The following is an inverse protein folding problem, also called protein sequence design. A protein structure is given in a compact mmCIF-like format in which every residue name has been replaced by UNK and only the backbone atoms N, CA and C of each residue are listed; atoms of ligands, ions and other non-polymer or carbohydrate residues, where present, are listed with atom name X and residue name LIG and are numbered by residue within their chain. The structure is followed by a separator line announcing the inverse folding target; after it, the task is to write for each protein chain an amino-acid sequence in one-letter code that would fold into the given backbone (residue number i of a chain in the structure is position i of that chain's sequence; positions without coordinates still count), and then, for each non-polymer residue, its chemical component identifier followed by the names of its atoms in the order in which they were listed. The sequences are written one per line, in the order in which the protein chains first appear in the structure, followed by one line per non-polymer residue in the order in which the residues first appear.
data_IF_456259834550
#
_entry.id   IF_456259834550
#
_cell.length_a   1.000
_cell.length_b   1.000
_cell.length_c   1.000
_cell.angle_alpha   90.00
_cell.angle_beta   90.00
_cell.angle_gamma   90.00
#
_symmetry.space_group_name_H-M   'P 1'
#
loop_
_entity.id
_entity.type
_entity.pdbx_description
1 polymer ?
#
# COMPACT_ATOMS: atom_id res chain seq x y z
N UNK A 1 -6.13 -18.33 -17.16
CA UNK A 1 -6.86 -17.85 -18.34
C UNK A 1 -8.50 -16.37 -17.22
N UNK A 2 -7.90 -15.16 -18.13
CA UNK A 2 -9.03 -14.10 -17.48
C UNK A 2 -9.92 -14.43 -17.52
N UNK A 3 -10.96 -13.95 -16.41
CA UNK A 3 -12.63 -14.35 -16.61
C UNK A 3 -12.72 -13.26 -17.43
N UNK A 4 -14.48 -14.02 -18.39
CA UNK A 4 -14.85 -13.38 -19.69
C UNK A 4 -15.05 -11.66 -19.36
N UNK A 5 -15.50 -11.29 -17.65
CA UNK A 5 -15.51 -9.81 -17.44
C UNK A 5 -14.13 -9.23 -17.20
N UNK A 6 -13.05 -9.99 -16.85
CA UNK A 6 -11.74 -8.95 -16.77
C UNK A 6 -11.57 -8.34 -18.62
N UNK A 7 -11.73 -9.70 -19.14
CA UNK A 7 -11.77 -9.16 -20.90
C UNK A 7 -12.29 -8.36 -21.07
N UNK A 8 -13.18 -7.79 -20.74
CA UNK A 8 -14.29 -7.16 -21.36
C UNK A 8 -14.02 -5.89 -20.53
N UNK A 9 -13.51 -5.75 -19.64
CA UNK A 9 -13.03 -4.43 -18.62
C UNK A 9 -12.22 -3.64 -18.73
N UNK A 10 -11.04 -4.52 -19.60
CA UNK A 10 -9.60 -4.65 -20.57
C UNK A 10 -9.80 -3.83 -21.17
N UNK A 11 -10.36 -4.24 -22.00
CA UNK A 11 -10.73 -3.41 -23.33
C UNK A 11 -11.27 -2.31 -23.55
N UNK A 12 -12.54 -2.44 -22.59
CA UNK A 12 -13.01 -0.98 -22.00
C UNK A 12 -12.30 0.38 -21.43
N UNK A 13 -11.39 -0.43 -20.90
CA UNK A 13 -10.49 0.41 -20.34
C UNK A 13 -9.24 0.79 -21.23
N UNK A 14 -8.84 -0.06 -22.46
CA UNK A 14 -7.98 0.36 -23.56
C UNK A 14 -8.41 1.12 -24.07
N UNK A 15 -9.85 1.41 -25.24
CA UNK A 15 -10.93 2.37 -25.40
C UNK A 15 -10.43 3.47 -25.08
N UNK A 16 -11.17 3.38 -23.86
CA UNK A 16 -10.81 4.93 -22.75
C UNK A 16 -9.81 6.01 -22.91
N UNK A 17 -8.01 4.72 -22.91
CA UNK A 17 -7.14 5.43 -23.33
C UNK A 17 -7.22 5.71 -24.94
N UNK A 18 -7.30 5.47 -25.16
CA UNK A 18 -6.74 5.59 -27.12
C UNK A 18 -7.78 6.94 -27.26
N UNK A 19 -9.33 6.88 -26.93
CA UNK A 19 -10.00 7.81 -27.15
C UNK A 19 -9.99 9.14 -26.37
N UNK A 20 -9.06 9.16 -25.16
CA UNK A 20 -9.02 10.63 -24.91
C UNK A 20 -7.38 11.00 -25.20
N UNK A 21 -6.74 12.18 -24.58
CA UNK A 21 -6.00 12.64 -25.02
C UNK A 21 -5.35 13.45 -24.12
N UNK A 22 -5.83 13.47 -22.63
CA UNK A 22 -5.63 13.98 -21.02
C UNK A 22 -6.01 13.38 -20.30
N UNK A 23 -4.82 13.13 -19.02
CA UNK A 23 -5.57 12.25 -18.73
C UNK A 23 -4.27 12.56 -16.84
N UNK A 24 -4.83 12.73 -15.85
CA UNK A 24 -4.63 12.63 -14.81
C UNK A 24 -4.76 11.56 -14.26
N UNK A 25 -3.64 10.97 -13.76
CA UNK A 25 -3.22 9.93 -13.42
C UNK A 25 -3.10 10.05 -11.45
N UNK A 26 -3.93 9.43 -11.12
CA UNK A 26 -3.63 9.45 -9.27
C UNK A 26 -4.32 8.38 -9.18
N UNK A 27 -3.60 8.32 -7.75
CA UNK A 27 -3.56 6.83 -6.46
C UNK A 27 -3.60 7.51 -4.92
N UNK A 28 -3.85 6.49 -4.34
CA UNK A 28 -4.01 6.87 -2.68
C UNK A 28 -3.16 7.46 -2.04
N UNK A 29 -3.62 8.26 -1.09
CA UNK A 29 -2.58 9.41 -0.51
C UNK A 29 -1.80 8.97 0.43
N UNK A 30 -1.39 7.45 1.00
CA UNK A 30 -0.26 6.91 1.35
C UNK A 30 0.13 5.70 0.51
N UNK A 31 0.79 6.40 -0.69
CA UNK A 31 1.76 5.54 -1.66
C UNK A 31 2.58 4.76 -1.63
N UNK A 32 2.02 3.19 -1.53
CA UNK A 32 2.83 2.25 -1.24
C UNK A 32 4.15 1.88 -2.79
N UNK A 33 4.89 0.76 -2.71
CA UNK A 33 5.83 0.11 -4.28
C UNK A 33 4.44 0.42 -5.29
N UNK A 34 3.47 -0.41 -5.42
CA UNK A 34 2.63 -0.80 -6.55
C UNK A 34 1.87 0.32 -6.46
N UNK A 35 1.41 1.46 -5.72
CA UNK A 35 0.97 2.55 -6.19
C UNK A 35 1.76 3.69 -7.17
N UNK A 36 3.00 3.70 -6.51
CA UNK A 36 4.43 4.54 -6.93
C UNK A 36 4.73 3.89 -8.83
N UNK A 37 4.84 2.50 -8.10
CA UNK A 37 5.11 1.85 -9.60
C UNK A 37 4.18 2.03 -10.77
N UNK A 38 2.94 1.66 -10.56
CA UNK A 38 1.27 1.58 -10.70
C UNK A 38 1.25 2.61 -11.80
N UNK A 39 1.56 4.23 -11.15
CA UNK A 39 1.32 5.24 -11.99
C UNK A 39 2.09 5.84 -12.59
N UNK A 40 3.38 5.36 -12.25
CA UNK A 40 4.97 5.67 -12.95
C UNK A 40 4.88 4.83 -14.57
N UNK A 41 4.43 3.64 -14.57
CA UNK A 41 4.01 2.51 -15.71
C UNK A 41 2.96 2.85 -16.04
N UNK A 42 1.48 3.66 -15.76
CA UNK A 42 0.75 3.91 -16.26
C UNK A 42 1.37 5.58 -17.24
N UNK A 43 2.16 6.42 -16.67
CA UNK A 43 2.53 7.79 -17.00
C UNK A 43 3.50 7.48 -18.29
N UNK A 44 4.39 6.09 -18.63
CA UNK A 44 5.18 5.98 -19.47
C UNK A 44 4.37 5.28 -20.93
N UNK A 45 3.39 4.66 -20.65
CA UNK A 45 2.36 4.08 -21.35
C UNK A 45 1.75 5.01 -22.33
N UNK A 46 0.98 5.83 -21.56
CA UNK A 46 0.30 6.88 -22.02
C UNK A 46 1.04 7.88 -22.84
N UNK A 47 2.95 8.35 -22.49
CA UNK A 47 3.55 8.71 -23.62
C UNK A 47 3.73 7.97 -24.94
N UNK A 48 3.79 6.76 -24.90
CA UNK A 48 3.94 5.89 -25.98
C UNK A 48 2.75 5.98 -26.88
N UNK A 49 1.65 6.03 -26.05
CA UNK A 49 0.53 6.41 -27.09
C UNK A 49 0.61 7.98 -27.53
N UNK A 50 1.51 8.98 -27.21
CA UNK A 50 1.54 10.49 -27.28
C UNK A 50 0.08 10.95 -26.76
N UNK A 51 0.12 11.13 -25.55
CA UNK A 51 -1.04 11.45 -25.08
C UNK A 51 -0.32 12.15 -23.78
N UNK A 52 -1.43 13.50 -23.62
CA UNK A 52 -0.70 14.29 -22.44
C UNK A 52 -1.15 13.67 -20.76
N UNK A 53 -0.43 13.51 -20.00
CA UNK A 53 -0.77 12.95 -19.09
C UNK A 53 0.15 13.66 -17.78
N UNK A 54 -0.63 13.88 -16.80
CA UNK A 54 -0.03 14.78 -15.48
C UNK A 54 -0.32 13.61 -14.75
N UNK A 55 0.97 13.16 -13.16
CA UNK A 55 1.26 12.38 -11.94
C UNK A 55 0.72 13.22 -11.03
N UNK A 56 -0.35 12.77 -10.10
CA UNK A 56 -0.68 13.47 -9.05
C UNK A 56 -0.88 12.62 -7.70
N UNK A 57 -0.28 13.26 -6.75
CA UNK A 57 0.05 12.60 -5.45
C UNK A 57 -1.19 13.54 -4.37
N UNK A 58 -1.59 13.07 -3.23
CA UNK A 58 -2.86 14.06 -2.60
C UNK A 58 -1.40 14.28 -0.94
N UNK A 59 -1.85 15.03 -0.70
CA UNK A 59 -0.95 15.33 0.65
C UNK A 59 0.31 15.79 0.62
N UNK A 60 0.88 16.99 1.67
CA UNK A 60 1.97 17.57 1.56
C UNK A 60 3.34 16.30 1.97
N UNK A 61 3.36 15.08 2.61
CA UNK A 61 4.56 14.11 2.99
C UNK A 61 5.14 13.78 2.18
N UNK A 62 6.58 14.14 2.22
CA UNK A 62 7.15 13.64 1.10
C UNK A 62 7.45 12.37 0.58
N UNK A 63 7.53 11.84 -0.63
CA UNK A 63 7.48 10.16 -0.83
C UNK A 63 8.47 9.42 0.26
N UNK A 64 8.17 8.21 0.69
CA UNK A 64 9.21 7.25 1.05
C UNK A 64 10.22 7.23 0.25
N UNK A 65 11.68 7.50 1.37
CA UNK A 65 13.29 7.03 0.58
C UNK A 65 13.36 5.98 -0.06
N UNK A 66 12.81 5.14 0.34
CA UNK A 66 12.77 4.20 -0.70
C UNK A 66 12.93 4.34 -2.31
N UNK A 67 11.62 5.00 -2.37
CA UNK A 67 10.87 4.88 -3.92
C UNK A 67 11.94 6.10 -4.67
N UNK A 68 12.64 6.75 -3.94
CA UNK A 68 13.41 8.16 -4.71
C UNK A 68 14.57 8.17 -5.87
N UNK A 69 14.76 6.55 -6.40
CA UNK A 69 15.25 6.44 -7.36
C UNK A 69 14.34 6.10 -8.62
N UNK A 70 13.30 6.01 -8.53
CA UNK A 70 12.01 6.43 -9.64
C UNK A 70 12.18 7.62 -10.55
N UNK A 71 12.05 7.43 -11.37
CA UNK A 71 12.07 9.10 -12.49
C UNK A 71 10.60 9.18 -12.30
N UNK A 72 9.88 9.76 -10.76
CA UNK A 72 8.73 10.26 -10.37
C UNK A 72 8.53 12.05 -10.41
N UNK A 73 9.85 12.78 -11.61
CA UNK A 73 10.17 14.12 -11.23
C UNK A 73 8.83 15.19 -11.63
N UNK A 74 7.90 14.46 -12.49
CA UNK A 74 6.74 14.75 -12.88
C UNK A 74 5.42 15.02 -11.58
N UNK A 75 5.67 14.03 -10.69
CA UNK A 75 4.54 14.53 -9.82
C UNK A 75 4.34 15.38 -9.16
N UNK A 76 3.21 15.66 -9.01
CA UNK A 76 2.18 17.25 -9.03
C UNK A 76 1.59 16.69 -7.54
N UNK A 77 1.98 17.86 -6.68
CA UNK A 77 1.00 17.74 -5.39
C UNK A 77 -0.10 18.95 -4.98
N UNK A 78 -0.57 19.46 -6.50
CA UNK A 78 -1.48 20.27 -6.41
C UNK A 78 -2.28 19.65 -7.97
N UNK A 79 -3.55 19.82 -7.46
CA UNK A 79 -4.15 19.37 -9.14
C UNK A 79 -4.25 20.58 -9.96
N UNK A 80 -3.93 19.91 -11.36
CA UNK A 80 -3.85 21.08 -12.27
C UNK A 80 -5.31 21.32 -12.70
N UNK A 81 -4.77 23.25 -13.05
CA UNK A 81 -6.09 23.95 -13.57
C UNK A 81 -7.08 23.46 -14.14
N UNK A 82 -6.69 22.80 -14.94
CA UNK A 82 -7.17 21.72 -16.65
C UNK A 82 -7.93 20.30 -16.07
N UNK A 83 -8.13 20.01 -14.78
CA UNK A 83 -8.79 18.89 -14.19
C UNK A 83 -10.06 18.58 -15.41
N UNK A 84 -10.91 19.44 -15.41
CA UNK A 84 -11.88 19.76 -16.12
C UNK A 84 -11.68 18.82 -17.64
N UNK A 85 -10.31 18.58 -17.92
CA UNK A 85 -10.42 18.47 -19.31
C UNK A 85 -9.66 17.08 -19.31
N UNK A 86 -9.43 16.81 -17.94
CA UNK A 86 -8.57 15.19 -18.28
C UNK A 86 -9.17 14.23 -17.78
N UNK A 87 -9.24 13.40 -17.99
CA UNK A 87 -9.72 11.52 -17.78
C UNK A 87 -9.14 11.10 -16.45
N UNK A 88 -9.60 11.76 -15.56
CA UNK A 88 -8.95 10.59 -14.13
C UNK A 88 -8.65 9.15 -14.22
N UNK A 89 -7.67 8.93 -14.07
CA UNK A 89 -6.88 7.72 -13.91
C UNK A 89 -6.57 7.09 -12.88
N UNK A 90 -7.61 7.15 -11.71
CA UNK A 90 -7.31 6.56 -10.62
C UNK A 90 -6.72 4.86 -10.97
N UNK A 91 -5.42 4.56 -9.89
CA UNK A 91 -4.78 3.44 -9.91
C UNK A 91 -4.20 3.56 -8.68
N UNK A 92 -4.52 1.70 -8.54
CA UNK A 92 -4.40 1.11 -7.09
C UNK A 92 -5.18 1.70 -5.81
N UNK A 93 -6.37 2.29 -5.71
CA UNK A 93 -7.40 2.62 -4.95
C UNK A 93 -8.39 2.38 -5.46
N UNK A 94 -8.90 1.46 -3.57
CA UNK A 94 -9.92 0.48 -3.88
C UNK A 94 -11.27 1.18 -3.50
N UNK A 95 -11.24 2.47 -3.05
CA UNK A 95 -12.53 3.19 -3.03
C UNK A 95 -12.16 4.84 -3.09
N UNK A 96 -12.94 6.03 -2.99
CA UNK A 96 -12.74 7.36 -3.46
C UNK A 96 -11.90 8.07 -2.25
N UNK A 97 -12.57 7.95 -0.96
CA UNK A 97 -11.76 8.33 -0.06
C UNK A 97 -10.34 7.71 0.22
N UNK A 98 -9.53 7.06 -0.46
CA UNK A 98 -8.28 6.66 -0.45
C UNK A 98 -7.28 7.61 -0.79
N UNK A 99 -8.52 8.85 -2.03
CA UNK A 99 -7.79 9.26 -3.04
C UNK A 99 -7.18 10.87 -2.34
N UNK A 100 -7.77 10.79 -0.72
CA UNK A 100 -7.71 12.11 0.02
C UNK A 100 -7.78 13.76 -0.46
N UNK A 101 -7.79 14.14 -0.45
CA UNK A 101 -7.35 15.52 -1.40
C UNK A 101 -7.88 15.45 -2.66
N UNK A 102 -7.48 14.66 -3.70
CA UNK A 102 -7.47 13.82 -4.55
C UNK A 102 -8.81 13.95 -4.91
N UNK A 103 -10.14 13.52 -4.29
CA UNK A 103 -11.22 13.41 -4.50
C UNK A 103 -12.37 14.41 -5.42
N UNK A 104 -11.61 15.84 -4.92
CA UNK A 104 -11.91 17.25 -5.76
C UNK A 104 -11.81 17.06 -7.31
N UNK A 105 -11.19 15.69 -7.68
CA UNK A 105 -10.84 15.72 -8.93
C UNK A 105 -11.69 15.18 -9.58
N UNK A 106 -12.81 14.09 -9.10
CA UNK A 106 -13.67 13.31 -9.52
C UNK A 106 -15.10 13.62 -10.09
N UNK A 107 -15.22 15.23 -9.82
CA UNK A 107 -16.50 15.63 -10.05
C UNK A 107 -16.09 16.45 -11.29
N UNK A 108 -15.09 17.20 -11.44
CA UNK A 108 -14.96 17.79 -12.66
C UNK A 108 -14.29 17.07 -13.46
N UNK A 109 -14.24 15.33 -13.44
CA UNK A 109 -13.43 14.47 -14.34
C UNK A 109 -14.73 14.57 -15.34
N UNK A 110 -14.17 14.27 -16.71
CA UNK A 110 -15.35 13.99 -17.77
C UNK A 110 -15.64 12.76 -17.80
N UNK A 111 -14.68 11.82 -16.88
CA UNK A 111 -14.46 10.58 -17.42
C UNK A 111 -13.41 9.92 -16.24
N UNK A 112 -14.49 9.06 -15.39
CA UNK A 112 -13.40 8.56 -14.47
C UNK A 112 -12.89 7.07 -14.52
N UNK A 113 -11.74 6.44 -14.66
CA UNK A 113 -11.04 5.21 -14.77
C UNK A 113 -10.47 4.47 -13.87
N UNK A 114 -11.14 3.37 -13.56
CA UNK A 114 -10.53 2.85 -12.14
C UNK A 114 -9.82 1.63 -12.04
N UNK A 115 -8.24 1.85 -12.20
CA UNK A 115 -7.36 0.27 -12.12
C UNK A 115 -7.19 -0.22 -11.05
N UNK A 116 -7.83 -1.15 -10.52
CA UNK A 116 -7.05 -2.04 -9.21
C UNK A 116 -7.28 -3.17 -9.14
N UNK A 117 -6.61 -4.06 -7.69
CA UNK A 117 -6.42 -5.76 -7.38
C UNK A 117 -7.27 -5.09 -5.98
N UNK A 118 -7.75 -4.70 -5.29
CA UNK A 118 -8.20 -4.83 -4.18
C UNK A 118 -9.41 -5.36 -4.20
N UNK A 119 -9.70 -6.26 -3.46
CA UNK A 119 -11.21 -7.09 -3.64
C UNK A 119 -12.42 -7.02 -3.04
N UNK A 120 -11.88 -5.23 -2.31
CA UNK A 120 -13.13 -4.87 -1.60
C UNK A 120 -13.11 -3.01 -2.28
N UNK A 121 -12.84 -3.52 -3.78
CA UNK A 121 -12.74 -2.22 -4.21
C UNK A 121 -14.19 -1.58 -4.67
N UNK A 122 -14.63 -0.18 -4.53
CA UNK A 122 -16.72 0.48 -4.62
C UNK A 122 -16.49 0.15 -6.06
N UNK A 123 -15.67 0.09 -7.05
CA UNK A 123 -15.84 0.53 -8.64
C UNK A 123 -16.58 1.63 -8.74
N UNK A 124 -15.85 2.72 -8.03
CA UNK A 124 -16.01 4.32 -8.41
C UNK A 124 -15.31 5.28 -9.51
N UNK A 125 -15.53 3.94 -10.66
CA UNK A 125 -14.97 4.74 -12.12
C UNK A 125 -15.86 4.86 -12.96
N UNK A 126 -16.45 5.39 -13.78
CA UNK A 126 -17.47 5.33 -14.79
C UNK A 126 -16.90 4.14 -15.83
N UNK A 127 -15.58 3.94 -16.06
CA UNK A 127 -14.81 2.55 -16.23
C UNK A 127 -14.07 1.98 -15.49
N UNK A 128 -14.31 0.56 -15.38
CA UNK A 128 -13.05 -0.03 -13.94
C UNK A 128 -12.87 -0.84 -14.52
N UNK A 129 -11.69 -1.81 -14.51
CA UNK A 129 -10.67 -2.38 -14.27
C UNK A 129 -10.33 -3.29 -13.10
N UNK A 130 -11.61 -4.20 -12.43
CA UNK A 130 -10.93 -4.93 -10.76
C UNK A 130 -10.42 -6.16 -10.93
N UNK A 131 -8.96 -6.34 -11.27
CA UNK A 131 -9.04 -8.03 -10.82
C UNK A 131 -8.52 -8.37 -9.57
N UNK A 132 -9.25 -8.73 -8.49
CA UNK A 132 -8.39 -8.95 -6.94
C UNK A 132 -7.89 -9.91 -6.98
N UNK A 133 -7.54 -10.81 -8.14
CA UNK A 133 -6.67 -12.47 -7.94
C UNK A 133 -5.30 -11.61 -8.51
N UNK A 134 -5.32 -10.07 -9.16
CA UNK A 134 -3.86 -9.86 -9.36
C UNK A 134 -3.21 -10.08 -8.59
N UNK A 135 -1.87 -10.25 -8.60
CA UNK A 135 -0.77 -9.87 -7.46
C UNK A 135 -0.42 -8.45 -7.28
N UNK A 136 -0.58 -7.40 -7.86
CA UNK A 136 -0.58 -6.32 -7.86
C UNK A 136 -1.41 -5.48 -9.03
N UNK A 137 -1.53 -3.88 -9.25
CA UNK A 137 -2.29 -3.34 -9.96
C UNK A 137 -0.94 -3.07 -11.05
N UNK A 138 0.07 -3.49 -10.50
CA UNK A 138 1.00 -3.30 -11.88
C UNK A 138 0.91 -4.34 -12.84
N UNK A 139 0.55 -5.59 -12.24
CA UNK A 139 0.42 -6.69 -13.34
C UNK A 139 -0.79 -6.63 -14.45
N UNK A 140 -1.50 -5.78 -13.71
CA UNK A 140 -2.76 -5.10 -14.52
C UNK A 140 -2.52 -4.07 -15.47
N UNK A 141 -1.28 -3.31 -15.15
CA UNK A 141 -1.35 -2.39 -16.00
C UNK A 141 0.09 -3.01 -16.99
N UNK A 142 0.64 -4.16 -16.95
CA UNK A 142 0.92 -4.73 -17.88
C UNK A 142 0.16 -5.45 -18.56
N UNK A 143 -0.78 -6.14 -18.65
CA UNK A 143 -1.66 -6.54 -19.33
C UNK A 143 -2.33 -5.80 -20.18
N UNK A 144 -2.63 -4.29 -19.92
CA UNK A 144 -3.17 -3.30 -20.44
C UNK A 144 -2.02 -2.31 -21.57
N UNK A 145 -0.96 -2.52 -21.44
CA UNK A 145 -0.07 -2.56 -22.24
C UNK A 145 0.49 -3.48 -23.13
N UNK A 146 -0.10 -4.72 -23.21
CA UNK A 146 0.10 -5.95 -24.30
C UNK A 146 -1.40 -5.14 -24.67
N UNK A 147 -2.36 -5.08 -24.25
CA UNK A 147 -3.74 -4.71 -25.14
C UNK A 147 -3.89 -3.97 -25.77
N UNK A 148 -3.14 -2.72 -25.42
CA UNK A 148 -2.95 -1.90 -26.32
C UNK A 148 -1.89 -1.60 -27.52
N UNK A 149 -1.14 -3.09 -27.37
CA UNK A 149 0.21 -3.36 -28.39
C UNK A 149 1.33 -2.39 -28.49
N UNK A 150 1.47 -2.05 -27.14
CA UNK A 150 2.88 -1.13 -26.87
C UNK A 150 3.89 -2.27 -26.40
N UNK A 151 5.21 -1.63 -27.16
CA UNK A 151 6.46 -2.27 -26.43
C UNK A 151 6.38 -2.07 -24.95
N UNK A 152 7.24 -2.97 -24.04
CA UNK A 152 7.45 -2.84 -22.88
C UNK A 152 9.42 -2.57 -22.90
N UNK A 153 9.49 -1.05 -22.69
CA UNK A 153 10.87 -0.67 -22.32
C UNK A 153 11.42 -0.42 -20.77
N UNK A 154 13.15 -0.62 -20.92
CA UNK A 154 13.52 -1.51 -19.66
C UNK A 154 12.61 -0.11 -17.89
N UNK A 155 12.41 0.99 -18.71
CA UNK A 155 11.66 2.05 -17.91
C UNK A 155 10.89 1.25 -17.20
N UNK A 156 10.01 1.11 -18.03
CA UNK A 156 8.29 0.90 -17.95
C UNK A 156 8.58 -0.58 -16.95
N UNK A 157 9.31 -1.46 -17.65
CA UNK A 157 9.47 -2.87 -17.14
C UNK A 157 10.18 -2.70 -15.50
N UNK A 158 10.86 -1.47 -15.27
CA UNK A 158 11.23 -1.43 -13.63
C UNK A 158 10.09 -0.60 -13.08
N UNK A 159 9.42 0.19 -13.39
CA UNK A 159 8.06 0.46 -12.74
C UNK A 159 7.45 -0.64 -11.96
N UNK A 160 6.90 -1.23 -13.44
CA UNK A 160 6.07 -2.58 -13.25
C UNK A 160 6.87 -3.37 -12.13
N UNK A 161 8.15 -3.48 -12.56
CA UNK A 161 8.64 -4.46 -11.15
C UNK A 161 8.85 -4.27 -9.77
N UNK A 162 9.37 -2.65 -9.56
CA UNK A 162 8.61 -2.20 -8.01
C UNK A 162 7.49 -2.55 -7.62
N UNK A 163 5.91 -2.21 -8.66
CA UNK A 163 4.82 -2.28 -8.09
C UNK A 163 4.48 -3.96 -7.84
N UNK A 164 5.49 -4.82 -8.48
CA UNK A 164 5.07 -6.18 -8.28
C UNK A 164 5.23 -6.90 -7.30
N UNK A 165 6.78 -6.51 -7.21
CA UNK A 165 7.76 -6.98 -5.84
C UNK A 165 7.49 -6.19 -4.97
N UNK A 166 6.60 -5.46 -4.38
CA UNK A 166 6.63 -4.68 -3.19
C UNK A 166 5.41 -5.37 -2.44
N UNK A 167 4.07 -5.57 -3.24
CA UNK A 167 3.10 -5.76 -3.17
C UNK A 167 3.16 -7.18 -2.99
N UNK A 168 3.83 -8.44 -3.35
CA UNK A 168 3.95 -9.79 -3.36
C UNK A 168 4.53 -10.43 -2.10
N UNK A 169 5.73 -9.01 -1.13
CA UNK A 169 6.30 -9.05 -0.26
C UNK A 169 7.68 -9.78 -0.40
N UNK A 170 8.07 -9.32 -1.58
CA UNK A 170 9.31 -10.02 -2.27
C UNK A 170 9.10 -11.63 -2.84
N UNK A 171 7.85 -11.64 -3.09
CA UNK A 171 7.53 -13.34 -3.55
C UNK A 171 6.99 -14.37 -2.26
N UNK A 172 7.04 -13.65 -1.22
CA UNK A 172 7.01 -14.40 -0.24
C UNK A 172 5.00 -14.35 0.42
N UNK A 173 4.52 -13.62 -0.11
CA UNK A 173 3.33 -13.57 0.25
C UNK A 173 2.26 -14.39 -0.45
N UNK A 174 1.19 -14.69 -0.18
CA UNK A 174 -0.32 -15.79 -0.53
C UNK A 174 -0.71 -15.14 -2.24
N UNK A 175 -0.53 -13.97 -2.29
CA UNK A 175 -0.94 -13.08 -3.52
C UNK A 175 0.77 -13.39 -4.80
N UNK A 176 1.15 -14.13 -4.19
CA UNK A 176 2.58 -14.50 -5.59
C UNK A 176 1.89 -15.75 -6.41
N UNK A 177 1.16 -15.86 -7.21
CA UNK A 177 0.82 -16.17 -7.99
C UNK A 177 1.67 -16.71 -9.46
N UNK A 178 1.84 -17.99 -9.94
CA UNK A 178 2.43 -18.33 -11.50
C UNK A 178 2.47 -17.08 -12.18
N UNK A 179 1.76 -16.67 -12.29
CA UNK A 179 1.36 -15.51 -13.27
C UNK A 179 2.44 -14.36 -12.90
N UNK A 180 2.50 -14.06 -11.45
CA UNK A 180 3.03 -13.15 -11.20
C UNK A 180 4.92 -13.41 -11.39
N UNK A 181 5.33 -14.72 -10.62
CA UNK A 181 6.82 -15.15 -11.32
C UNK A 181 6.87 -14.97 -12.55
N UNK A 182 6.01 -15.38 -13.82
CA UNK A 182 6.27 -15.23 -15.41
C UNK A 182 6.65 -14.36 -15.51
N UNK A 183 5.54 -13.10 -14.73
CA UNK A 183 5.82 -11.53 -15.39
C UNK A 183 6.91 -10.72 -14.72
N UNK A 184 7.56 -11.35 -13.41
CA UNK A 184 8.76 -10.65 -13.27
C UNK A 184 9.95 -11.47 -14.07
N UNK A 185 10.18 -12.41 -14.51
CA UNK A 185 10.73 -13.33 -15.59
C UNK A 185 10.74 -12.18 -16.56
N UNK A 186 9.32 -11.76 -17.36
CA UNK A 186 9.66 -10.89 -18.20
C UNK A 186 10.11 -9.42 -18.33
N UNK A 187 9.64 -8.74 -17.20
CA UNK A 187 10.34 -7.66 -16.65
C UNK A 187 12.02 -7.68 -16.31
N UNK A 188 12.47 -8.60 -16.07
CA UNK A 188 13.92 -8.72 -15.39
C UNK A 188 14.57 -8.89 -17.22
N UNK A 189 14.12 -9.73 -18.07
CA UNK A 189 14.14 -10.28 -19.63
C UNK A 189 14.18 -8.72 -20.46
N UNK A 190 13.09 -7.78 -20.14
CA UNK A 190 13.13 -6.24 -20.65
C UNK A 190 14.47 -5.70 -20.50
N UNK A 191 15.09 -5.88 -18.89
CA UNK A 191 15.96 -4.77 -18.81
C UNK A 191 15.92 -4.34 -17.17
N UNK A 192 14.53 -5.03 -16.27
CA UNK A 192 14.61 -4.12 -15.15
C UNK A 192 15.54 -4.42 -14.09
N UNK A 193 16.26 -3.62 -13.35
CA UNK A 193 17.37 -3.61 -12.79
C UNK A 193 17.36 -3.98 -11.42
N UNK A 194 16.82 -5.22 -11.17
CA UNK A 194 16.56 -6.04 -9.82
C UNK A 194 17.70 -5.75 -8.94
N UNK A 195 18.89 -5.92 -8.86
CA UNK A 195 19.87 -5.10 -8.10
C UNK A 195 19.31 -3.58 -7.34
N UNK A 196 19.23 -3.10 -8.24
CA UNK A 196 19.07 -1.23 -8.10
C UNK A 196 17.57 -1.70 -7.23
N UNK A 197 16.60 -2.26 -7.66
CA UNK A 197 14.86 -1.94 -6.84
C UNK A 197 15.16 -2.59 -6.02
N UNK A 198 15.80 -3.94 -5.23
CA UNK A 198 15.98 -4.33 -3.89
C UNK A 198 17.10 -3.52 -2.93
N UNK A 199 18.08 -3.02 -3.54
CA UNK A 199 18.89 -2.31 -3.17
C UNK A 199 17.92 -0.67 -2.17
N UNK A 200 18.06 -0.45 -2.94
CA UNK A 200 16.94 0.77 -2.91
C UNK A 200 15.94 0.86 -1.61
N UNK A 201 14.84 -0.34 -2.84
CA UNK A 201 13.87 -0.67 -1.82
C UNK A 201 13.40 -1.28 -0.23
N UNK A 202 14.76 -2.43 -0.12
CA UNK A 202 14.91 -3.13 0.82
C UNK A 202 16.10 -2.74 2.24
N UNK A 203 17.25 -2.10 1.27
CA UNK A 203 18.29 -2.85 1.82
C UNK A 203 19.06 -0.85 2.10
N UNK A 204 18.14 -0.14 1.67
CA UNK A 204 18.71 1.42 1.81
C UNK A 204 17.81 1.82 3.62
N UNK A 205 18.33 1.24 4.31
CA UNK A 205 17.39 1.42 6.05
C UNK A 205 18.15 2.43 6.82
N UNK A 206 17.68 3.36 6.84
CA UNK A 206 18.35 4.71 8.37
C UNK A 206 19.03 4.17 9.04
N UNK A 207 19.91 4.22 9.68
CA UNK A 207 20.28 3.35 11.03
C UNK A 207 19.55 3.80 12.66
N UNK A 208 18.43 4.79 12.44
CA UNK A 208 17.70 5.57 13.19
C UNK A 208 16.65 4.40 13.30
N UNK A 209 16.21 4.02 12.10
CA UNK A 209 14.87 2.84 11.77
C UNK A 209 15.43 1.54 12.56
N UNK A 210 16.78 0.86 12.46
CA UNK A 210 17.10 -0.10 13.06
C UNK A 210 17.31 0.23 14.25
N UNK A 211 18.01 1.44 14.82
CA UNK A 211 18.03 1.82 16.21
C UNK A 211 16.41 1.84 17.15
N UNK A 212 15.21 2.39 16.45
CA UNK A 212 13.74 2.01 16.97
C UNK A 212 13.30 0.33 17.10
N UNK A 213 13.71 -0.32 15.93
CA UNK A 213 13.48 -1.51 15.49
C UNK A 213 14.30 -2.49 16.77
N UNK A 214 15.44 -2.24 17.42
CA UNK A 214 15.89 -2.76 18.49
C UNK A 214 15.41 -2.56 19.89
N UNK A 215 14.66 -0.93 19.75
CA UNK A 215 14.53 -0.87 21.32
C UNK A 215 13.02 -1.17 20.97
N UNK A 216 12.26 -1.83 20.24
CA UNK A 216 11.00 -2.80 20.02
C UNK A 216 10.92 -4.27 20.46
N UNK A 217 11.91 -4.32 19.67
CA UNK A 217 12.69 -6.17 19.83
C UNK A 217 13.03 -6.41 21.66
N UNK A 218 13.74 -5.34 21.86
CA UNK A 218 14.03 -5.24 23.15
C UNK A 218 13.24 -5.14 24.52
N UNK A 219 11.94 -4.85 24.04
CA UNK A 219 10.83 -4.72 25.12
C UNK A 219 9.53 -5.21 24.32
N UNK A 220 9.89 -6.45 23.78
CA UNK A 220 8.62 -6.78 23.16
C UNK A 220 8.64 -8.16 24.40
N UNK A 221 7.45 -8.47 24.53
CA UNK A 221 6.65 -9.67 25.38
C UNK A 221 5.51 -10.32 24.93
N UNK A 222 5.90 -11.46 25.45
CA UNK A 222 4.72 -12.68 25.09
C UNK A 222 3.76 -12.80 26.01
N UNK A 223 2.31 -13.04 25.48
CA UNK A 223 1.36 -13.10 26.57
C UNK A 223 0.31 -14.58 26.11
N UNK A 224 -0.25 -14.67 27.07
CA UNK A 224 -1.30 -15.77 26.66
C UNK A 224 -0.58 -17.02 25.60
N UNK A 225 0.14 -17.68 26.50
CA UNK A 225 0.73 -18.55 26.14
C UNK A 225 1.40 -18.81 25.22
N UNK A 226 1.94 -17.43 23.96
CA UNK A 226 2.90 -17.39 23.00
C UNK A 226 1.73 -16.65 21.91
N UNK A 227 0.67 -16.56 21.75
CA UNK A 227 -0.44 -15.91 21.05
C UNK A 227 -0.29 -14.61 20.84
N UNK A 228 -0.03 -13.60 21.48
CA UNK A 228 -0.11 -12.17 21.59
C UNK A 228 1.47 -11.50 22.36
N UNK A 229 1.25 -11.06 20.78
CA UNK A 229 3.18 -10.49 21.00
C UNK A 229 2.74 -8.88 21.05
N UNK A 230 3.23 -7.89 22.08
CA UNK A 230 3.02 -6.65 22.46
C UNK A 230 4.58 -6.05 22.72
N UNK A 231 4.88 -4.86 22.22
CA UNK A 231 5.57 -4.11 22.13
C UNK A 231 5.18 -2.60 22.21
N UNK A 232 6.51 -1.59 22.44
CA UNK A 232 6.25 -0.51 22.18
C UNK A 232 7.44 0.43 21.92
N UNK A 233 7.13 1.77 21.71
CA UNK A 233 8.04 2.80 21.36
C UNK A 233 7.36 4.54 22.08
N UNK A 234 8.39 4.55 22.99
CA UNK A 234 7.93 5.87 23.62
C UNK A 234 8.39 7.11 22.61
N UNK A 235 7.93 7.98 22.74
CA UNK A 235 8.36 9.43 22.34
C UNK A 235 9.86 9.79 22.61
N UNK A 236 10.77 9.66 23.53
CA UNK A 236 11.78 9.32 24.02
C UNK A 236 12.62 8.40 23.36
N UNK A 237 12.28 7.72 22.56
CA UNK A 237 13.03 6.93 21.54
C UNK A 237 13.38 7.73 20.44
N UNK A 238 11.99 7.78 19.59
CA UNK A 238 12.08 8.60 18.46
C UNK A 238 13.63 9.67 18.42
N UNK A 239 13.29 10.65 19.73
CA UNK A 239 13.96 11.79 20.14
C UNK A 239 15.12 11.45 20.22
N UNK A 240 15.76 10.46 20.86
CA UNK A 240 17.16 10.11 20.99
C UNK A 240 17.93 9.63 19.95
N UNK A 241 17.01 8.59 18.93
CA UNK A 241 17.68 8.30 17.48
C UNK A 241 17.90 9.40 16.33
N UNK A 242 17.10 10.23 16.57
CA UNK A 242 16.52 11.01 16.38
C UNK A 242 15.82 10.42 14.65
N UNK A 243 14.77 9.72 14.54
CA UNK A 243 13.81 9.59 13.80
C UNK A 243 12.47 10.17 13.72
N UNK A 244 11.84 10.02 12.89
CA UNK A 244 10.54 10.35 12.48
C UNK A 244 9.46 9.48 12.42
N UNK A 245 8.39 9.66 12.50
CA UNK A 245 7.55 9.16 13.41
C UNK A 245 7.52 7.54 11.86
N UNK A 246 7.43 7.75 10.81
CA UNK A 246 7.62 6.67 9.80
C UNK A 246 8.22 6.24 9.96
N UNK A 247 9.54 6.00 10.53
CA UNK A 247 10.72 4.87 10.77
C UNK A 247 10.13 3.95 11.51
N UNK A 248 9.02 3.92 12.12
CA UNK A 248 8.91 2.94 12.93
C UNK A 248 7.60 2.28 11.97
N UNK A 249 7.52 2.30 11.08
CA UNK A 249 6.75 1.38 10.30
C UNK A 249 7.36 0.09 9.84
N UNK A 250 6.93 -1.25 9.36
CA UNK A 250 7.24 -2.36 9.60
C UNK A 250 7.73 -3.27 10.63
N UNK A 251 8.28 -2.32 11.53
CA UNK A 251 8.31 -2.59 12.71
C UNK A 251 7.59 -3.73 13.80
N UNK A 252 6.35 -3.67 13.06
CA UNK A 252 5.15 -4.48 13.34
C UNK A 252 5.63 -6.30 13.02
N UNK A 253 5.65 -6.27 11.81
CA UNK A 253 6.00 -7.06 11.11
C UNK A 253 6.91 -8.26 11.79
N UNK A 254 7.94 -7.70 12.81
CA UNK A 254 9.01 -8.63 13.52
C UNK A 254 8.39 -9.18 14.43
N UNK A 255 7.26 -8.51 14.93
CA UNK A 255 6.96 -8.93 16.10
C UNK A 255 5.64 -9.67 15.72
N UNK A 256 5.16 -9.85 14.71
CA UNK A 256 4.05 -11.32 14.39
C UNK A 256 4.91 -12.35 13.41
N UNK A 257 6.27 -12.26 13.27
CA UNK A 257 6.77 -12.89 12.44
C UNK A 257 7.70 -14.05 13.68
N UNK A 258 7.09 -13.53 15.41
CA UNK A 258 7.65 -14.22 16.33
C UNK A 258 6.77 -15.80 16.33
N UNK A 259 7.47 -16.89 16.44
CA UNK A 259 7.28 -18.44 16.70
C UNK A 259 5.56 -18.48 17.59
N UNK A 260 4.91 -19.11 16.99
CA UNK A 260 3.42 -19.08 18.00
C UNK A 260 2.90 -17.85 18.12
N UNK A 261 3.15 -16.34 17.47
CA UNK A 261 2.60 -15.46 17.74
C UNK A 261 1.09 -15.27 16.54
N UNK A 262 -0.14 -15.34 16.86
CA UNK A 262 -1.51 -15.28 16.38
C UNK A 262 -2.18 -13.90 16.12
N UNK A 263 -1.31 -12.84 17.00
CA UNK A 263 -1.45 -11.52 17.37
C UNK A 263 -0.66 -10.79 17.92
N UNK A 264 0.18 -9.50 16.89
CA UNK A 264 1.04 -8.62 17.47
C UNK A 264 0.78 -7.02 17.46
N UNK A 265 0.92 -7.16 18.74
CA UNK A 265 0.60 -4.60 18.61
C UNK A 265 1.60 -4.45 18.67
N UNK A 266 2.40 -3.07 17.97
CA UNK A 266 2.97 -2.05 18.82
C UNK A 266 2.21 -0.79 18.64
N UNK A 267 2.60 -0.42 20.37
CA UNK A 267 1.87 0.79 20.59
C UNK A 267 3.07 2.19 20.60
N UNK A 268 2.50 3.15 19.89
CA UNK A 268 3.87 4.13 19.62
C UNK A 268 3.00 5.51 20.21
N UNK A 269 3.80 6.07 21.09
CA UNK A 269 4.32 7.43 21.52
C UNK A 269 4.14 8.83 19.95
N UNK A 270 3.84 9.06 19.26
CA UNK A 270 3.79 9.70 17.71
C UNK A 270 4.68 11.41 19.00
N UNK A 271 5.97 11.63 17.68
CA UNK A 271 6.61 12.35 18.46
C UNK A 271 6.07 13.95 17.97
N UNK A 272 5.11 14.14 17.32
CA UNK A 272 4.72 15.19 16.91
C UNK A 272 3.65 16.23 17.67
N UNK A 273 3.72 17.06 18.27
CA UNK A 273 2.73 17.97 18.90
C UNK A 273 0.99 17.72 18.68
N UNK A 274 0.11 17.51 19.16
CA UNK A 274 -1.22 17.40 18.88
C UNK A 274 -1.81 16.42 18.44
N UNK A 275 -0.91 15.12 18.48
CA UNK A 275 -1.32 13.42 17.71
C UNK A 275 -1.98 12.71 19.28
N UNK A 276 -3.18 11.91 19.21
CA UNK A 276 -3.53 10.72 20.30
C UNK A 276 -2.00 10.53 21.14
N UNK A 277 -2.43 10.54 22.55
CA UNK A 277 -1.26 10.29 23.12
C UNK A 277 -0.71 8.71 22.87
N UNK A 278 -1.22 7.78 22.30
CA UNK A 278 -0.76 6.35 21.41
C UNK A 278 -1.65 5.88 20.24
N UNK A 279 -0.53 5.35 18.99
CA UNK A 279 -1.13 4.61 18.46
C UNK A 279 -0.52 3.01 18.44
N UNK A 280 -1.62 2.46 18.08
CA UNK A 280 -1.24 1.15 18.28
C UNK A 280 -1.49 0.16 16.63
N UNK A 281 -0.62 -0.07 16.32
CA UNK A 281 -0.62 -1.22 15.11
C UNK A 281 -1.06 -2.50 15.53
N UNK A 282 -2.25 -3.26 14.77
CA UNK A 282 -2.66 -4.91 14.97
C UNK A 282 -2.08 -5.17 13.91
N UNK A 283 -1.20 -6.38 13.98
CA UNK A 283 -1.23 -7.70 12.91
C UNK A 283 -1.88 -8.88 13.12
N UNK A 284 -2.37 -9.58 12.02
CA UNK A 284 -2.66 -11.09 12.86
C UNK A 284 -2.20 -12.09 11.77
N UNK A 285 -1.02 -13.01 12.31
CA UNK A 285 -0.33 -14.16 11.20
C UNK A 285 -1.70 -15.13 11.08
N UNK A 286 -3.30 -15.00 11.88
CA UNK A 286 -4.10 -16.35 11.66
C UNK A 286 -5.37 -15.71 11.31
N UNK A 287 -5.68 -16.48 10.09
CA UNK A 287 -7.24 -16.01 9.14
C UNK A 287 -8.05 -16.64 10.53
N UNK A 288 -8.10 -16.79 11.68
CA UNK A 288 -9.01 -16.94 12.49
C UNK A 288 -9.81 -15.84 13.02
N UNK A 289 -8.41 -14.96 13.48
CA UNK A 289 -8.89 -13.41 13.90
C UNK A 289 -9.08 -12.33 13.25
N UNK A 290 -9.54 -11.84 13.49
CA UNK A 290 -10.14 -10.30 12.58
C UNK A 290 -9.60 -9.18 13.93
N UNK A 291 -8.33 -8.42 13.42
CA UNK A 291 -8.06 -7.70 14.02
C UNK A 291 -8.56 -6.03 14.06
N UNK A 292 -9.88 -6.18 12.68
CA UNK A 292 -10.16 -4.95 12.70
C UNK A 292 -11.41 -4.63 13.63
N UNK A 293 -11.89 -5.84 14.23
CA UNK A 293 -12.70 -6.41 15.23
C UNK A 293 -12.30 -5.39 16.55
N UNK A 294 -10.75 -6.06 16.77
CA UNK A 294 -10.51 -5.32 17.86
C UNK A 294 -10.07 -3.93 17.99
N UNK A 295 -9.94 -3.51 16.98
CA UNK A 295 -9.26 -2.15 16.62
C UNK A 295 -10.78 -1.25 16.88
N UNK A 296 -12.39 -1.87 16.31
CA UNK A 296 -13.06 -1.31 16.24
C UNK A 296 -13.81 -1.08 18.13
N UNK A 297 -13.54 -2.18 18.25
CA UNK A 297 -13.54 -2.42 20.13
C UNK A 297 -13.05 -1.15 21.13
N UNK A 298 -12.07 -0.63 20.42
CA UNK A 298 -11.19 0.53 21.26
C UNK A 298 -12.31 2.10 21.16
N UNK A 299 -12.97 2.36 20.15
CA UNK A 299 -13.97 3.21 19.87
C UNK A 299 -13.24 4.02 18.50
N UNK A 300 -12.13 3.98 18.50
CA UNK A 300 -11.56 4.56 17.44
C UNK A 300 -10.19 4.21 16.49
N UNK A 301 -10.94 3.10 15.81
CA UNK A 301 -10.02 2.37 14.87
C UNK A 301 -10.79 1.78 14.16
N UNK A 302 -9.90 0.70 13.10
CA UNK A 302 -10.35 0.28 12.24
C UNK A 302 -9.22 -0.35 11.23
N UNK A 303 -9.78 -1.10 10.00
CA UNK A 303 -8.72 -1.56 9.16
C UNK A 303 -9.12 -2.91 8.32
N UNK A 304 -8.20 -3.67 8.10
CA UNK A 304 -8.32 -5.03 7.66
C UNK A 304 -8.37 -6.42 8.62
N UNK A 305 -8.90 -7.48 7.87
CA UNK A 305 -9.00 -8.54 9.11
C UNK A 305 -7.49 -8.48 9.55
N UNK A 306 -6.13 -8.85 8.73
CA UNK A 306 -5.48 -9.14 9.35
C UNK A 306 -4.27 -7.82 9.36
N UNK A 307 -4.79 -6.29 9.06
CA UNK A 307 -4.08 -5.52 9.57
C UNK A 307 -5.14 -4.12 9.55
N UNK A 308 -4.78 -3.81 10.97
CA UNK A 308 -5.77 -2.65 11.74
C UNK A 308 -4.95 -1.68 12.43
N UNK A 309 -5.26 -0.56 12.99
CA UNK A 309 -4.96 0.59 14.28
C UNK A 309 -5.83 1.03 15.15
N UNK A 310 -5.65 1.76 16.05
CA UNK A 310 -6.42 2.59 16.80
C UNK A 310 -5.30 3.53 17.40
N UNK A 311 -6.46 4.85 17.96
CA UNK A 311 -5.69 5.49 18.58
C UNK A 311 -6.07 5.34 19.79
N UNK A 312 -5.61 6.05 21.27
CA UNK A 312 -5.64 5.87 22.42
C UNK A 312 -5.54 6.59 23.19
N UNK A 313 -5.92 7.29 24.17
CA UNK A 313 -5.77 8.11 25.28
C UNK A 313 -4.75 7.56 26.76
N UNK A 314 -5.62 6.19 26.97
CA UNK A 314 -4.77 5.50 27.44
C UNK A 314 -3.53 5.14 27.77
N UNK A 315 -2.79 4.51 29.15
CA UNK A 315 -1.66 4.54 29.50
C UNK A 315 -1.22 2.87 28.63
N UNK A 316 0.07 2.75 28.50
CA UNK A 316 0.89 1.46 27.78
C UNK A 316 0.19 0.28 28.64
N UNK A 317 0.11 0.28 29.87
CA UNK A 317 -0.40 -1.06 30.61
C UNK A 317 -1.94 -1.72 30.23
N UNK A 318 -2.58 -0.69 30.54
CA UNK A 318 -3.89 -0.16 29.92
C UNK A 318 -4.07 -0.65 28.66
N UNK A 319 -3.33 -0.18 28.20
CA UNK A 319 -3.45 -0.82 26.16
C UNK A 319 -3.59 -2.02 26.00
N UNK A 320 -2.43 -2.62 26.94
CA UNK A 320 -1.88 -4.30 27.34
C UNK A 320 -2.83 -5.13 27.53
N UNK A 321 -3.61 -3.98 28.91
CA UNK A 321 -4.75 -5.26 29.33
C UNK A 321 -5.86 -5.45 28.42
N UNK A 322 -6.31 -4.63 27.58
CA UNK A 322 -7.44 -4.32 26.94
C UNK A 322 -6.83 -5.49 25.29
N UNK A 323 -5.89 -5.14 25.23
CA UNK A 323 -5.67 -6.29 23.79
C UNK A 323 -5.10 -7.95 24.54
N UNK A 324 -5.12 -8.03 25.65
CA UNK A 324 -4.97 -9.57 26.13
C UNK A 324 -6.43 -9.63 26.02
N UNK A 325 -7.42 -9.01 26.63
CA UNK A 325 -8.72 -9.19 26.96
C UNK A 325 -9.72 -9.89 25.47
N UNK A 326 -9.22 -8.61 24.72
CA UNK A 326 -9.41 -8.78 23.44
C UNK A 326 -9.39 -10.09 22.85
N UNK A 327 -8.16 -10.07 22.41
CA UNK A 327 -7.44 -11.33 22.22
C UNK A 327 -8.23 -13.25 22.71
N UNK A 328 -8.27 -13.10 23.81
CA UNK A 328 -8.99 -14.36 24.45
C UNK A 328 -10.24 -14.17 24.09
N UNK A 329 -10.90 -12.71 24.19
CA UNK A 329 -12.37 -13.23 23.43
C UNK A 329 -12.68 -13.48 22.30
N UNK A 330 -12.15 -13.14 21.26
CA UNK A 330 -11.63 -13.67 19.74
C UNK A 330 -11.53 -14.71 19.79
N UNK A 331 -10.80 -15.50 20.60
CA UNK A 331 -9.98 -16.87 20.49
C UNK A 331 -11.06 -18.42 20.84
N UNK A 332 -12.21 -17.59 21.58
CA UNK A 332 -12.93 -18.14 22.46
C UNK A 332 -14.30 -17.89 21.93
N UNK A 333 -14.39 -16.96 20.72
CA UNK A 333 -15.60 -17.29 19.60
C UNK A 333 -15.26 -18.03 18.44
N UNK A 334 -13.63 -18.25 18.32
CA UNK A 334 -13.18 -18.93 16.89
C UNK A 334 -13.28 -20.34 17.17
N UNK A 335 -13.33 -20.99 18.78
CA UNK A 335 -13.54 -22.38 18.93
C UNK A 335 -14.33 -22.57 19.53
N UNK A 336 -15.60 -21.70 19.44
CA UNK A 336 -17.19 -22.22 19.58
C UNK A 336 -18.04 -22.33 18.53
#
# INVERSE_FOLDING_TARGET
MSSPQTTTELAAVADALRSHDRFLLITHENPDGDALGSILAAKLMLDALGKNSVMYLSGAAPLPAEYKFMSLDGLRRQLPDDVAERVLFALDCANESRLGEGQAALEPAPVVVNVDHHHDNSRFGDVNLVVADASSTGEIVRDLVRELGLALTPELAEALYVALVTDTGRFQYANTTPKALRLAAELVETGADVHRVFQSVYETVQLAKLKLLARALDRAQVYEGGGLVVSYLLKTDFAEVGAAEPYSEGIIDFLRAVEGAELAALIREPPAPGRPARRVSLRSSSDELDVSAIARASGDGGGHRQAAGFSSELEIPQIVDFLREQYLQARAVARA
#
